data_IF_661973294802
#
_entry.id   IF_661973294802
#
_cell.length_a   1.000
_cell.length_b   1.000
_cell.length_c   1.000
_cell.angle_alpha   90.00
_cell.angle_beta   90.00
_cell.angle_gamma   90.00
#
_symmetry.space_group_name_H-M   'P 1'
#
loop_
_entity.id
_entity.type
_entity.pdbx_description
1 polymer ?
#
# COMPACT_ATOMS: atom_id res chain seq x y z
N UNK A 1 19.30 -1.28 -4.13
CA UNK A 1 18.80 -2.88 -3.84
C UNK A 1 20.20 -3.68 -3.86
N UNK A 2 19.94 -4.47 -2.68
CA UNK A 2 21.51 -5.36 -2.44
C UNK A 2 21.89 -6.02 -3.94
N UNK A 3 20.63 -6.86 -4.07
CA UNK A 3 20.81 -7.85 -4.93
C UNK A 3 21.03 -7.56 -6.60
N UNK A 4 21.11 -5.99 -6.54
CA UNK A 4 21.15 -5.88 -7.73
C UNK A 4 22.42 -4.78 -8.21
N UNK A 5 22.88 -5.53 -9.42
CA UNK A 5 24.51 -4.69 -9.67
C UNK A 5 24.04 -3.54 -10.25
N UNK A 6 25.29 -2.21 -9.93
CA UNK A 6 25.40 -1.39 -10.63
C UNK A 6 24.92 -0.78 -11.98
N UNK A 7 25.22 -1.96 -12.68
CA UNK A 7 24.90 -2.26 -14.13
C UNK A 7 23.29 -2.46 -14.38
N UNK A 8 22.93 -3.30 -13.79
CA UNK A 8 21.33 -3.30 -13.97
C UNK A 8 20.66 -2.30 -13.29
N UNK A 9 21.01 -1.95 -12.48
CA UNK A 9 20.37 -0.68 -12.06
C UNK A 9 19.98 0.58 -12.81
N UNK A 10 21.66 0.44 -13.43
CA UNK A 10 21.59 1.84 -14.38
C UNK A 10 20.74 1.97 -15.65
N UNK A 11 20.92 0.17 -15.95
CA UNK A 11 20.22 -0.19 -17.15
C UNK A 11 18.82 0.29 -17.02
N UNK A 12 18.29 -0.43 -16.10
CA UNK A 12 16.75 -0.05 -15.10
C UNK A 12 16.33 1.42 -15.12
N UNK A 13 17.26 1.78 -14.89
CA UNK A 13 16.79 3.76 -14.81
C UNK A 13 16.57 4.10 -16.32
N UNK A 14 16.98 3.94 -16.88
CA UNK A 14 17.38 3.97 -18.55
C UNK A 14 16.37 3.67 -19.20
N UNK A 15 15.99 2.57 -19.20
CA UNK A 15 14.62 2.42 -19.57
C UNK A 15 13.23 2.95 -19.19
N UNK A 16 13.90 3.16 -17.98
CA UNK A 16 12.78 4.27 -17.18
C UNK A 16 12.51 5.87 -17.65
N UNK A 17 13.89 6.12 -18.04
CA UNK A 17 13.61 7.36 -18.42
C UNK A 17 13.65 7.44 -20.01
N UNK A 18 13.48 6.45 -20.58
CA UNK A 18 12.29 6.57 -22.10
C UNK A 18 11.05 6.17 -22.25
N UNK A 19 10.78 6.03 -21.31
CA UNK A 19 8.75 6.68 -20.99
C UNK A 19 8.86 7.58 -20.19
N UNK A 20 7.96 8.27 -21.10
CA UNK A 20 7.08 9.39 -20.55
C UNK A 20 6.57 9.42 -19.25
N UNK A 21 6.34 10.70 -18.81
CA UNK A 21 6.41 10.80 -17.32
C UNK A 21 4.34 10.31 -17.16
N UNK A 22 3.71 10.30 -18.31
CA UNK A 22 2.53 10.03 -17.63
C UNK A 22 2.48 8.16 -17.60
N UNK A 23 3.04 7.57 -18.45
CA UNK A 23 3.62 5.96 -18.36
C UNK A 23 4.27 5.70 -17.04
N UNK A 24 5.17 6.57 -16.27
CA UNK A 24 5.82 6.03 -15.75
C UNK A 24 4.54 6.62 -14.24
N UNK A 25 3.69 7.29 -14.32
CA UNK A 25 2.80 8.01 -13.22
C UNK A 25 1.79 6.76 -13.68
N UNK A 26 1.29 6.17 -14.55
CA UNK A 26 0.46 4.68 -14.93
C UNK A 26 0.74 3.40 -14.08
N UNK A 27 2.41 3.09 -14.50
CA UNK A 27 2.68 2.42 -13.73
C UNK A 27 3.46 2.11 -12.23
N UNK A 28 3.52 3.80 -11.58
CA UNK A 28 3.25 3.69 -9.89
C UNK A 28 2.06 3.54 -9.48
N UNK A 29 0.93 4.18 -10.26
CA UNK A 29 -0.60 3.40 -9.64
C UNK A 29 -0.99 2.41 -9.67
N UNK A 30 -0.31 1.47 -10.92
CA UNK A 30 -0.49 -0.11 -11.02
C UNK A 30 0.04 -0.79 -10.05
N UNK A 31 1.35 -0.68 -9.79
CA UNK A 31 2.30 -1.00 -8.32
C UNK A 31 1.15 -0.68 -6.97
N UNK A 32 1.22 0.25 -6.78
CA UNK A 32 0.38 0.61 -5.32
C UNK A 32 -1.05 -0.18 -5.77
N UNK A 33 -1.91 -0.45 -6.47
CA UNK A 33 -3.02 -1.20 -6.75
C UNK A 33 -2.88 -2.29 -6.67
N UNK A 34 -1.81 -2.86 -7.41
CA UNK A 34 -0.82 -4.48 -7.19
C UNK A 34 -0.72 -4.85 -5.38
N UNK A 35 0.13 -3.77 -4.57
CA UNK A 35 0.52 -4.24 -3.41
C UNK A 35 -1.18 -4.22 -2.73
N UNK A 36 -1.95 -3.05 -2.48
CA UNK A 36 -3.37 -3.28 -1.82
C UNK A 36 -3.68 -4.77 -2.32
N UNK A 37 -3.82 -5.01 -3.09
CA UNK A 37 -4.59 -6.50 -3.98
C UNK A 37 -3.90 -7.94 -2.90
N UNK A 38 -2.87 -7.61 -2.62
CA UNK A 38 -1.99 -8.50 -2.08
C UNK A 38 -2.26 -8.31 -0.50
N UNK A 39 -1.82 -7.18 0.03
CA UNK A 39 -2.74 -7.48 1.37
C UNK A 39 -4.40 -7.40 1.73
N UNK A 40 -4.80 -6.64 1.04
CA UNK A 40 -6.19 -7.13 1.14
C UNK A 40 -6.87 -8.79 1.31
N UNK A 41 -5.81 -9.04 0.12
CA UNK A 41 -5.83 -11.28 -0.04
C UNK A 41 -5.35 -11.32 1.03
N UNK A 42 -4.28 -11.17 1.99
CA UNK A 42 -3.56 -11.48 3.53
C UNK A 42 -4.56 -11.40 4.37
N UNK A 43 -4.83 -10.33 4.52
CA UNK A 43 -6.12 -9.88 5.36
C UNK A 43 -7.29 -10.99 5.48
N UNK A 44 -7.79 -11.19 4.22
CA UNK A 44 -9.32 -11.84 3.89
C UNK A 44 -8.58 -13.28 3.78
N UNK A 45 -7.90 -14.00 3.93
CA UNK A 45 -6.98 -15.35 3.91
C UNK A 45 -7.22 -15.70 5.57
N UNK A 46 -6.20 -14.95 6.40
CA UNK A 46 -6.64 -14.73 8.01
C UNK A 46 -8.08 -14.84 8.37
N UNK A 47 -8.69 -13.82 8.04
CA UNK A 47 -10.08 -13.35 8.47
C UNK A 47 -10.95 -13.21 7.17
N UNK A 48 -11.73 -14.53 6.76
CA UNK A 48 -12.42 -14.71 6.02
C UNK A 48 -13.98 -13.52 5.90
N UNK A 49 -14.13 -13.28 7.55
CA UNK A 49 -15.65 -12.73 7.97
C UNK A 49 -14.98 -10.97 7.66
N UNK A 50 -13.78 -10.65 7.58
CA UNK A 50 -13.29 -9.27 8.30
C UNK A 50 -14.38 -7.96 7.39
N UNK A 51 -14.60 -7.09 8.12
CA UNK A 51 -15.62 -6.40 7.82
C UNK A 51 -14.05 -5.07 7.24
N UNK A 52 -15.45 -4.27 6.16
CA UNK A 52 -14.19 -3.02 5.39
C UNK A 52 -13.64 -2.51 6.67
N UNK A 53 -13.79 -2.02 7.62
CA UNK A 53 -12.98 -1.45 8.53
C UNK A 53 -11.90 -2.43 9.09
N UNK A 54 -12.44 -3.72 9.13
CA UNK A 54 -10.63 -4.61 9.63
C UNK A 54 -10.05 -4.44 8.75
N UNK A 55 -10.47 -4.24 7.53
CA UNK A 55 -9.56 -4.35 6.69
C UNK A 55 -8.96 -3.14 6.07
N UNK A 56 -9.15 -1.90 6.26
CA UNK A 56 -8.96 -0.12 6.42
C UNK A 56 -8.09 -0.42 7.38
N UNK A 57 -8.49 -0.91 8.82
CA UNK A 57 -7.03 -1.02 9.97
C UNK A 57 -6.12 -1.94 9.35
N UNK A 58 -6.30 -2.76 8.82
CA UNK A 58 -5.24 -3.59 8.38
C UNK A 58 -4.52 -3.26 7.35
N UNK A 59 -4.83 -2.67 6.50
CA UNK A 59 -4.15 -1.48 5.46
C UNK A 59 -3.37 -0.58 6.33
N UNK A 60 -3.80 -0.01 6.96
CA UNK A 60 -2.95 1.19 8.18
C UNK A 60 -1.87 0.40 8.92
N UNK A 61 -2.34 -0.47 9.16
CA UNK A 61 -1.03 -1.39 10.03
C UNK A 61 0.17 -1.56 9.66
N UNK A 62 -0.54 -2.39 8.26
CA UNK A 62 0.56 -3.35 7.41
C UNK A 62 1.86 -1.94 6.53
N UNK A 63 0.88 -0.82 5.96
CA UNK A 63 1.58 -0.06 5.55
C UNK A 63 2.11 1.06 6.20
N UNK A 64 1.78 1.58 7.27
CA UNK A 64 2.11 3.01 8.15
C UNK A 64 2.45 2.50 9.22
N UNK A 65 1.71 1.79 10.12
CA UNK A 65 1.38 1.33 11.62
C UNK A 65 3.00 1.54 12.15
N UNK A 66 4.30 1.01 11.56
CA UNK A 66 5.50 1.41 12.21
C UNK A 66 5.89 2.75 12.27
N UNK A 67 5.08 3.31 11.66
CA UNK A 67 5.71 5.33 11.78
C UNK A 67 5.52 5.98 12.86
N UNK A 68 4.51 5.26 13.15
CA UNK A 68 3.51 5.49 14.55
C UNK A 68 3.97 5.15 16.16
N UNK A 69 3.95 6.08 16.62
CA UNK A 69 3.98 5.09 18.39
C UNK A 69 2.93 4.72 18.85
N UNK A 70 2.83 4.21 19.95
CA UNK A 70 1.54 3.26 20.29
C UNK A 70 0.12 4.27 20.36
N UNK A 71 0.31 5.09 20.80
CA UNK A 71 -1.09 6.25 21.12
C UNK A 71 -1.44 6.83 19.95
N UNK A 72 -0.76 7.17 19.53
CA UNK A 72 -1.23 7.73 18.03
C UNK A 72 -1.67 6.54 16.59
N UNK A 73 -1.15 5.39 16.99
CA UNK A 73 -1.40 4.24 16.41
C UNK A 73 -2.96 4.02 16.50
N UNK A 74 -3.21 3.90 18.10
CA UNK A 74 -4.66 3.86 18.91
C UNK A 74 -5.57 4.81 18.36
N UNK A 75 -5.39 6.23 18.49
CA UNK A 75 -6.55 7.13 17.98
C UNK A 75 -6.36 6.56 16.59
N UNK A 76 -5.92 6.14 15.65
CA UNK A 76 -5.94 6.17 14.31
C UNK A 76 -7.17 4.96 14.31
N UNK A 77 -6.67 4.00 14.67
CA UNK A 77 -7.38 2.67 14.53
C UNK A 77 -8.99 2.91 15.28
N UNK A 78 -9.34 3.92 16.06
CA UNK A 78 -10.52 4.30 16.76
C UNK A 78 -10.96 5.07 15.86
N UNK A 79 -10.19 6.21 15.16
CA UNK A 79 -10.97 6.98 14.18
C UNK A 79 -11.38 5.92 12.58
N UNK A 80 -10.40 5.12 12.72
CA UNK A 80 -10.87 4.27 11.14
C UNK A 80 -12.18 3.46 11.84
N UNK A 81 -12.64 3.00 12.90
CA UNK A 81 -13.85 2.12 13.52
C UNK A 81 -15.07 3.19 13.69
N UNK A 82 -14.95 4.58 14.07
CA UNK A 82 -15.84 5.24 14.16
C UNK A 82 -15.95 5.93 12.75
N UNK A 83 -15.09 6.12 11.61
CA UNK A 83 -15.80 6.15 10.59
C UNK A 83 -16.39 5.92 9.91
N UNK A 84 -17.67 6.20 9.19
CA UNK A 84 -18.60 5.75 8.06
C UNK A 84 -17.73 4.94 6.98
N UNK A 85 -18.86 4.30 5.84
CA UNK A 85 -18.37 3.68 5.36
C UNK A 85 -17.94 4.93 4.09
N UNK A 86 -16.46 4.36 3.42
CA UNK A 86 -16.05 5.31 2.46
C UNK A 86 -17.25 6.12 1.35
N UNK A 87 -17.05 7.25 1.40
CA UNK A 87 -17.75 7.79 0.46
C UNK A 87 -16.98 7.49 -0.95
N UNK A 88 -17.95 6.49 -1.48
CA UNK A 88 -17.71 6.05 -3.19
C UNK A 88 -18.09 7.76 -3.84
N UNK A 89 -17.00 7.69 -4.58
CA UNK A 89 -17.04 8.47 -5.78
C UNK A 89 -17.32 7.92 -6.77
#
# INVERSE_FOLDING_TARGET
MKDTTPEVDARYGDMLMQRSGEERLKMGCAMRETARAFVEASIREQNPQATPEAVRKGFFLRFYGHEFDAESRAKILAAIESAGPPVTR
#
